data_IF_928655220985
#
_entry.id   IF_928655220985
#
_cell.length_a   1.000
_cell.length_b   1.000
_cell.length_c   1.000
_cell.angle_alpha   90.00
_cell.angle_beta   90.00
_cell.angle_gamma   90.00
#
_symmetry.space_group_name_H-M   'P 1'
#
loop_
_entity.id
_entity.type
_entity.pdbx_description
1 polymer ?
#
# COMPACT_ATOMS: atom_id res chain seq x y z
N UNK A 1 -0.48 14.64 -10.03
CA UNK A 1 -0.68 13.75 -10.38
C UNK A 1 -2.27 12.43 -10.29
N UNK A 2 -2.46 12.14 -11.70
CA UNK A 2 -3.76 11.48 -11.58
C UNK A 2 -4.18 11.78 -13.12
N UNK A 3 -4.40 11.37 -13.62
CA UNK A 3 -4.83 11.29 -15.00
C UNK A 3 -4.61 10.70 -16.44
N UNK A 4 -4.10 9.43 -16.14
CA UNK A 4 -4.34 8.42 -17.60
C UNK A 4 -4.54 6.81 -17.29
N UNK A 5 -3.66 7.04 -16.34
CA UNK A 5 -4.08 5.03 -16.13
C UNK A 5 -3.93 4.31 -14.44
N UNK A 6 -4.94 4.23 -14.10
CA UNK A 6 -5.41 3.38 -12.78
C UNK A 6 -5.34 1.95 -13.35
N UNK A 7 -4.11 1.54 -13.98
CA UNK A 7 -3.94 -0.09 -13.83
C UNK A 7 -4.39 -1.10 -13.05
N UNK A 8 -4.83 -1.91 -12.68
CA UNK A 8 -4.83 -2.93 -12.01
C UNK A 8 -3.57 -3.74 -11.70
N UNK A 9 -2.55 -3.65 -12.41
CA UNK A 9 -0.99 -4.09 -12.63
C UNK A 9 -0.76 -3.05 -11.40
N UNK A 10 -0.82 -2.29 -10.93
CA UNK A 10 0.03 -1.65 -9.81
C UNK A 10 -0.17 -1.77 -8.44
N UNK A 11 -1.23 -3.08 -8.28
CA UNK A 11 -1.06 -4.07 -7.39
C UNK A 11 0.51 -4.53 -7.30
N UNK A 12 1.05 -4.87 -8.34
CA UNK A 12 2.32 -5.74 -8.58
C UNK A 12 3.72 -4.73 -8.34
N UNK A 13 2.97 -3.10 -8.32
CA UNK A 13 4.34 -2.58 -8.01
C UNK A 13 4.05 -1.25 -8.64
N UNK A 14 4.54 -0.12 -8.46
CA UNK A 14 4.78 1.27 -8.91
C UNK A 14 5.69 2.04 -9.17
N UNK A 15 6.16 3.15 -10.11
CA UNK A 15 7.43 3.56 -10.85
C UNK A 15 8.25 2.32 -10.95
N UNK A 16 8.13 1.42 -12.24
CA UNK A 16 9.04 0.42 -12.41
C UNK A 16 9.22 -0.86 -11.64
N UNK A 17 9.14 -0.77 -9.91
CA UNK A 17 8.80 -1.49 -9.41
C UNK A 17 8.17 -2.68 -9.07
N UNK A 18 8.66 -4.07 -9.11
CA UNK A 18 7.69 -5.23 -8.59
C UNK A 18 7.90 -6.07 -6.98
N UNK A 19 6.93 -5.83 -6.67
CA UNK A 19 6.73 -5.93 -4.92
C UNK A 19 7.26 -7.11 -4.94
N UNK A 20 6.97 -8.11 -5.75
CA UNK A 20 7.34 -9.77 -5.32
C UNK A 20 8.53 -9.87 -5.81
N UNK A 21 9.31 -8.53 -6.59
CA UNK A 21 11.19 -8.82 -6.13
C UNK A 21 11.83 -7.98 -5.19
N UNK A 22 10.96 -7.56 -4.40
CA UNK A 22 11.73 -7.46 -3.05
C UNK A 22 12.48 -8.47 -2.16
N UNK A 23 13.79 -9.29 -2.68
CA UNK A 23 13.96 -10.03 -1.61
C UNK A 23 14.88 -9.64 -0.49
N UNK A 24 14.86 -10.52 0.71
CA UNK A 24 15.73 -10.26 1.85
C UNK A 24 17.11 -10.30 0.85
N UNK A 25 17.74 -9.58 2.23
CA UNK A 25 19.33 -10.16 2.28
C UNK A 25 19.37 -11.46 3.44
N UNK A 26 20.57 -12.10 3.91
CA UNK A 26 20.65 -12.73 4.95
C UNK A 26 21.03 -11.44 6.53
N UNK A 27 20.45 -11.65 7.48
CA UNK A 27 20.99 -10.69 8.93
C UNK A 27 21.03 -11.82 9.65
N UNK A 28 21.71 -11.28 11.04
CA UNK A 28 21.60 -12.18 11.65
C UNK A 28 20.66 -11.33 12.64
N UNK A 29 20.25 -12.28 13.25
CA UNK A 29 19.24 -12.51 14.41
C UNK A 29 19.28 -11.06 15.41
N UNK A 30 18.77 -10.50 15.90
CA UNK A 30 18.89 -8.96 16.64
C UNK A 30 19.22 -9.13 18.73
N UNK A 31 18.38 -10.60 18.74
CA UNK A 31 18.15 -11.26 19.73
C UNK A 31 19.54 -12.62 20.43
N UNK A 32 19.67 -13.10 19.00
CA UNK A 32 20.76 -14.60 19.49
C UNK A 32 21.89 -14.38 18.95
N UNK A 33 22.02 -13.45 18.09
CA UNK A 33 23.34 -13.01 17.21
C UNK A 33 23.61 -14.61 16.23
N UNK A 34 22.39 -15.34 16.10
CA UNK A 34 22.66 -16.39 14.68
C UNK A 34 22.34 -16.09 13.15
N UNK A 35 22.79 -16.32 12.79
CA UNK A 35 22.44 -16.37 11.33
C UNK A 35 21.27 -16.57 10.55
N UNK A 36 20.48 -15.80 10.13
CA UNK A 36 19.24 -16.04 9.29
C UNK A 36 19.12 -15.74 7.63
N UNK A 37 19.00 -16.37 7.01
CA UNK A 37 18.92 -16.63 5.63
C UNK A 37 18.01 -15.83 5.18
N UNK A 38 18.43 -15.18 3.60
CA UNK A 38 17.29 -14.48 2.77
C UNK A 38 15.99 -15.36 2.88
N UNK A 39 15.79 -16.02 2.58
CA UNK A 39 14.81 -17.30 2.20
C UNK A 39 13.89 -17.46 3.29
N UNK A 40 14.83 -17.53 4.28
CA UNK A 40 14.17 -17.40 5.69
C UNK A 40 13.30 -16.36 6.58
N UNK A 41 14.00 -14.80 5.80
CA UNK A 41 13.30 -13.56 5.58
C UNK A 41 12.49 -13.67 5.04
N UNK A 42 12.08 -13.97 4.19
CA UNK A 42 10.77 -13.71 2.62
C UNK A 42 9.51 -14.46 2.80
N UNK A 43 8.80 -13.90 2.25
CA UNK A 43 7.96 -14.41 1.94
C UNK A 43 7.69 -15.81 0.96
N UNK A 44 7.81 -16.81 0.31
CA UNK A 44 7.23 -17.08 -0.78
C UNK A 44 6.21 -16.73 -1.63
N UNK A 45 6.72 -16.64 -2.86
CA UNK A 45 5.32 -15.59 -3.96
C UNK A 45 4.39 -17.04 -4.20
N UNK A 46 2.95 -17.20 -3.99
CA UNK A 46 2.37 -18.08 -4.29
C UNK A 46 1.30 -17.22 -5.41
N UNK A 47 1.03 -18.01 -7.02
CA UNK A 47 0.79 -17.82 -7.65
C UNK A 47 -0.71 -17.59 -7.97
N UNK A 48 -1.22 -18.14 -6.66
CA UNK A 48 -2.45 -18.70 -6.72
C UNK A 48 -3.33 -17.73 -5.89
N UNK A 49 -2.55 -16.82 -5.13
CA UNK A 49 -3.11 -16.11 -4.12
C UNK A 49 -3.91 -15.08 -4.55
N UNK A 50 -4.70 -14.85 -3.78
CA UNK A 50 -6.09 -13.84 -3.90
C UNK A 50 -6.51 -13.32 -2.59
N UNK A 51 -6.62 -11.74 -2.86
CA UNK A 51 -6.49 -10.73 -1.86
C UNK A 51 -7.61 -9.42 -2.64
N UNK A 52 -8.23 -8.94 -1.85
CA UNK A 52 -8.31 -7.76 -2.58
C UNK A 52 -8.29 -6.63 -1.03
N UNK A 53 -8.12 -5.55 -1.57
CA UNK A 53 -7.31 -4.54 -0.29
C UNK A 53 -8.67 -4.02 0.33
N UNK A 54 -8.81 -4.11 1.55
CA UNK A 54 -9.05 -3.67 2.98
C UNK A 54 -9.98 -2.35 2.66
N UNK A 55 -9.10 -1.37 2.09
CA UNK A 55 -9.14 0.18 1.32
C UNK A 55 -8.69 0.19 0.49
N UNK A 56 -9.45 1.13 -0.16
CA UNK A 56 -9.65 1.90 -1.07
C UNK A 56 -10.07 3.43 -1.38
N UNK A 57 -9.38 4.47 -2.47
CA UNK A 57 -9.95 5.91 -2.53
C UNK A 57 -11.67 5.69 -2.75
N UNK A 58 -12.41 6.40 -1.67
CA UNK A 58 -13.88 7.09 -2.12
C UNK A 58 -13.87 8.30 -2.76
N UNK A 59 -12.77 8.84 -3.32
CA UNK A 59 -13.26 10.01 -4.19
C UNK A 59 -13.85 9.79 -5.63
N UNK A 60 -14.55 10.83 -5.78
CA UNK A 60 -15.43 10.33 -7.31
C UNK A 60 -14.41 10.07 -8.60
N UNK A 61 -15.02 9.33 -9.06
CA UNK A 61 -14.08 8.48 -10.05
C UNK A 61 -12.98 7.75 -9.80
N UNK A 62 -13.04 7.41 -8.47
CA UNK A 62 -11.20 7.00 -7.83
C UNK A 62 -11.49 5.42 -8.56
N UNK A 63 -10.47 4.72 -8.57
CA UNK A 63 -10.57 3.07 -8.54
C UNK A 63 -10.57 2.16 -7.75
N UNK A 64 -11.65 1.14 -7.51
CA UNK A 64 -12.04 0.26 -6.86
C UNK A 64 -10.23 -0.31 -5.84
N UNK A 65 -10.94 -1.00 -4.72
CA UNK A 65 -9.65 -1.74 -4.47
C UNK A 65 -8.67 -2.46 -5.52
N UNK A 66 -7.28 -2.23 -4.33
CA UNK A 66 -6.36 -3.02 -5.29
C UNK A 66 -6.50 -4.96 -5.13
N UNK A 67 -6.65 -5.24 -5.96
CA UNK A 67 -6.27 -7.63 -5.86
C UNK A 67 -5.08 -7.47 -6.23
N UNK A 68 -5.26 -9.13 -6.09
CA UNK A 68 -4.05 -9.75 -6.83
C UNK A 68 -4.89 -11.42 -7.22
N UNK A 69 -4.53 -12.15 -8.22
CA UNK A 69 -5.57 -13.11 -8.53
C UNK A 69 -4.63 -14.09 -9.57
N UNK A 70 -4.76 -15.47 -9.58
CA UNK A 70 -4.15 -16.13 -10.58
C UNK A 70 -4.82 -16.00 -11.88
N UNK A 71 -3.64 -16.30 -12.78
CA UNK A 71 -4.28 -15.75 -14.20
C UNK A 71 -5.55 -16.51 -14.57
N UNK A 72 -6.01 -17.70 -13.91
CA UNK A 72 -7.50 -18.30 -14.06
C UNK A 72 -8.30 -17.43 -14.00
N UNK A 73 -7.93 -16.84 -12.92
CA UNK A 73 -9.31 -15.70 -11.94
C UNK A 73 -9.41 -14.21 -13.19
N UNK A 74 -7.96 -13.79 -13.23
CA UNK A 74 -8.32 -12.45 -14.03
C UNK A 74 -7.03 -12.77 -14.96
N UNK A 75 -7.17 -12.95 -16.27
CA UNK A 75 -5.98 -13.22 -17.21
C UNK A 75 -5.20 -12.24 -17.19
N UNK A 76 -5.62 -10.76 -17.55
CA UNK A 76 -4.99 -9.84 -17.87
C UNK A 76 -4.99 -8.46 -16.89
N UNK A 77 -4.22 -8.02 -16.42
CA UNK A 77 -4.88 -6.83 -15.82
C UNK A 77 -5.61 -6.06 -16.33
N UNK A 78 -7.26 -5.15 -16.14
CA UNK A 78 -7.76 -4.26 -16.87
C UNK A 78 -6.70 -3.03 -16.03
N UNK A 79 -7.61 -1.42 -16.60
CA UNK A 79 -7.63 -0.07 -16.18
C UNK A 79 -8.66 -0.36 -15.75
N UNK A 80 -8.94 1.38 -14.57
CA UNK A 80 -10.32 1.71 -14.43
C UNK A 80 -9.94 2.92 -15.70
N UNK A 81 -11.10 3.33 -16.08
CA UNK A 81 -11.49 4.46 -16.96
C UNK A 81 -12.54 5.10 -15.98
N UNK A 82 -12.10 6.40 -15.47
CA UNK A 82 -12.79 7.43 -14.53
C UNK A 82 -14.33 8.16 -15.29
N UNK A 83 -14.47 7.93 -16.74
CA UNK A 83 -15.40 8.07 -17.56
C UNK A 83 -16.58 6.94 -17.49
N UNK A 84 -17.73 7.86 -17.81
CA UNK A 84 -19.16 7.20 -17.69
C UNK A 84 -19.27 7.30 -16.66
N UNK A 85 -20.72 7.26 -15.87
CA UNK A 85 -21.45 7.60 -14.41
C UNK A 85 -21.95 5.78 -14.38
N UNK A 86 -21.72 5.77 -13.27
CA UNK A 86 -22.57 4.94 -12.20
C UNK A 86 -23.37 5.19 -11.72
N UNK A 87 -24.75 4.45 -11.70
CA UNK A 87 -26.07 4.77 -11.16
C UNK A 87 -25.65 4.84 -9.71
N UNK A 88 -26.10 6.49 -9.71
CA UNK A 88 -25.86 7.17 -7.92
C UNK A 88 -27.29 7.54 -7.82
N UNK A 89 -27.88 8.09 -6.42
CA UNK A 89 -28.97 8.64 -6.03
C UNK A 89 -28.44 9.94 -6.29
N UNK A 90 -29.33 10.57 -6.91
CA UNK A 90 -29.59 12.44 -7.47
C UNK A 90 -28.61 12.45 -8.03
N UNK A 91 -28.47 11.45 -9.66
CA UNK A 91 -28.27 12.04 -11.24
C UNK A 91 -28.63 12.24 -11.98
N UNK A 92 -30.07 12.31 -11.93
CA UNK A 92 -30.64 13.50 -12.93
C UNK A 92 -31.70 13.33 -11.72
N UNK A 93 -32.36 14.75 -12.14
CA UNK A 93 -33.92 15.41 -11.76
C UNK A 93 -35.23 13.98 -11.75
N UNK A 94 -35.10 13.26 -12.77
CA UNK A 94 -36.05 12.85 -13.40
C UNK A 94 -36.18 11.25 -13.09
N UNK A 95 -34.94 10.67 -12.22
CA UNK A 95 -35.10 9.29 -12.14
C UNK A 95 -35.32 8.92 -10.41
N UNK A 96 -36.09 7.72 -10.30
CA UNK A 96 -36.15 7.02 -9.39
C UNK A 96 -35.55 7.07 -8.15
N UNK A 97 -35.49 7.28 -7.26
CA UNK A 97 -34.46 7.44 -5.99
C UNK A 97 -34.05 5.41 -5.79
N UNK A 98 -34.80 4.59 -5.99
CA UNK A 98 -34.07 3.01 -6.35
C UNK A 98 -34.20 2.83 -7.64
N UNK A 99 -34.04 1.71 -7.60
CA UNK A 99 -33.63 0.80 -8.85
C UNK A 99 -35.08 0.23 -9.40
N UNK A 100 -35.44 0.07 -10.22
CA UNK A 100 -36.12 -1.21 -10.60
C UNK A 100 -36.43 -2.43 -10.30
N UNK A 101 -37.23 -3.43 -9.75
CA UNK A 101 -37.40 -4.35 -9.28
C UNK A 101 -36.28 -5.47 -10.36
N UNK A 102 -35.51 -6.42 -10.07
CA UNK A 102 -35.30 -6.70 -8.71
C UNK A 102 -34.82 -5.81 -7.84
N UNK A 103 -34.03 -4.54 -7.77
CA UNK A 103 -33.45 -4.14 -6.85
C UNK A 103 -33.90 -2.97 -6.16
N UNK A 104 -35.14 -2.81 -6.59
CA UNK A 104 -35.82 -1.68 -5.92
C UNK A 104 -35.81 -1.38 -4.46
N UNK A 105 -35.39 -2.50 -3.79
CA UNK A 105 -35.47 -2.56 -2.09
C UNK A 105 -34.02 -1.69 -1.91
N UNK A 106 -33.16 -1.51 -2.80
CA UNK A 106 -31.54 -0.84 -2.94
C UNK A 106 -31.68 0.57 -2.97
N UNK A 107 -30.68 1.56 -2.58
CA UNK A 107 -31.03 3.12 -3.32
C UNK A 107 -29.93 3.15 -4.13
N UNK A 108 -29.85 4.07 -4.96
CA UNK A 108 -28.98 4.09 -6.02
C UNK A 108 -27.34 4.34 -5.71
N UNK A 109 -26.66 4.02 -5.60
CA UNK A 109 -25.37 4.03 -4.84
C UNK A 109 -24.71 3.36 -3.63
N UNK A 110 -25.71 2.77 -3.43
CA UNK A 110 -26.08 1.41 -1.83
C UNK A 110 -25.25 -0.15 -2.42
N UNK A 111 -25.01 0.18 -3.95
CA UNK A 111 -24.69 -1.01 -4.83
C UNK A 111 -23.22 -1.45 -5.15
N UNK A 112 -22.33 -1.72 -4.08
CA UNK A 112 -21.14 -2.30 -4.25
C UNK A 112 -20.37 -3.47 -3.78
N UNK A 113 -19.35 -3.51 -4.27
CA UNK A 113 -17.97 -4.32 -3.18
C UNK A 113 -17.61 -3.71 -2.30
N UNK A 114 -17.61 -4.76 -1.03
CA UNK A 114 -16.15 -4.19 -0.23
C UNK A 114 -16.56 -3.49 1.03
N UNK A 115 -15.99 -3.11 1.75
CA UNK A 115 -14.36 -3.34 1.78
C UNK A 115 -14.04 -4.90 1.80
N UNK A 116 -12.81 -4.77 1.47
CA UNK A 116 -12.05 -6.23 1.27
C UNK A 116 -12.88 -6.77 0.45
N UNK A 117 -13.19 -8.10 0.48
CA UNK A 117 -13.65 -9.49 0.23
C UNK A 117 -15.37 -9.04 0.25
N UNK A 118 -15.80 -8.08 0.95
CA UNK A 118 -17.69 -7.89 1.54
C UNK A 118 -18.22 -8.18 0.64
N UNK A 119 -18.91 -8.75 0.55
CA UNK A 119 -20.37 -8.58 -0.48
C UNK A 119 -21.39 -8.12 0.22
N UNK A 120 -21.36 -7.56 0.87
CA UNK A 120 -22.68 -7.29 2.26
C UNK A 120 -23.85 -6.09 1.36
N UNK A 121 -23.24 -5.56 0.34
CA UNK A 121 -23.86 -4.22 -0.06
C UNK A 121 -24.00 -4.56 -1.85
N UNK A 122 -24.12 -6.00 -1.81
CA UNK A 122 -24.40 -6.93 -3.06
C UNK A 122 -25.49 -7.47 -3.34
N UNK A 123 -26.70 -6.89 -4.33
CA UNK A 123 -27.71 -7.55 -4.14
C UNK A 123 -27.55 -9.11 -4.39
N UNK A 124 -28.54 -10.08 -4.13
CA UNK A 124 -28.34 -11.60 -4.14
C UNK A 124 -28.67 -12.07 -6.10
N UNK A 125 -29.05 -10.88 -6.98
CA UNK A 125 -29.05 -11.69 -8.32
C UNK A 125 -27.99 -11.13 -8.77
N UNK A 126 -27.18 -10.30 -8.39
CA UNK A 126 -25.96 -9.77 -8.62
C UNK A 126 -24.98 -11.14 -8.76
N UNK A 127 -25.34 -11.73 -6.71
CA UNK A 127 -24.21 -12.58 -6.75
C UNK A 127 -24.81 -13.53 -7.06
N UNK A 128 -25.56 -14.09 -7.55
CA UNK A 128 -26.07 -15.24 -8.48
C UNK A 128 -25.45 -15.45 -9.70
N UNK A 129 -24.58 -14.37 -10.14
CA UNK A 129 -23.92 -14.19 -11.50
C UNK A 129 -22.57 -13.65 -11.26
N UNK A 130 -22.33 -13.10 -10.42
CA UNK A 130 -20.90 -12.43 -9.63
C UNK A 130 -20.84 -12.89 -7.98
N UNK A 131 -20.44 -14.13 -7.97
CA UNK A 131 -19.94 -14.38 -6.65
C UNK A 131 -19.07 -13.73 -5.56
N UNK A 132 -18.14 -13.20 -6.40
CA UNK A 132 -16.90 -12.43 -5.70
C UNK A 132 -16.76 -11.15 -6.38
N UNK A 133 -15.70 -10.40 -5.56
CA UNK A 133 -15.42 -9.29 -6.28
C UNK A 133 -14.56 -9.14 -7.70
N UNK A 134 -14.00 -10.47 -7.72
CA UNK A 134 -12.72 -10.85 -9.07
C UNK A 134 -13.47 -11.29 -10.31
N UNK A 135 -14.56 -11.92 -9.96
CA UNK A 135 -15.39 -12.65 -10.79
C UNK A 135 -16.30 -11.24 -11.19
N UNK A 136 -16.88 -10.37 -10.38
CA UNK A 136 -17.52 -8.82 -10.88
C UNK A 136 -15.92 -8.34 -11.63
N UNK A 137 -15.03 -7.76 -11.51
CA UNK A 137 -13.63 -7.35 -12.14
C UNK A 137 -13.68 -7.52 -13.46
N UNK A 138 -13.43 -9.04 -13.81
CA UNK A 138 -13.23 -9.99 -14.95
C UNK A 138 -14.45 -9.90 -15.51
N UNK A 139 -16.02 -9.76 -15.23
CA UNK A 139 -17.02 -9.80 -15.71
C UNK A 139 -17.05 -8.33 -16.40
N UNK A 140 -16.85 -7.17 -15.53
CA UNK A 140 -17.10 -5.94 -15.76
C UNK A 140 -16.11 -5.35 -17.23
N UNK A 141 -15.27 -6.10 -17.52
CA UNK A 141 -14.07 -5.13 -18.79
C UNK A 141 -14.64 -4.62 -19.63
N UNK A 142 -14.81 -3.60 -20.15
CA UNK A 142 -15.07 -3.41 -21.56
C UNK A 142 -17.07 -3.48 -21.67
N UNK A 143 -17.54 -3.44 -20.17
CA UNK A 143 -19.13 -3.56 -20.06
C UNK A 143 -19.78 -1.89 -19.98
N UNK A 144 -18.75 -1.04 -19.52
CA UNK A 144 -19.50 0.11 -19.69
C UNK A 144 -19.98 0.75 -18.41
N UNK A 145 -20.79 1.43 -18.35
CA UNK A 145 -21.62 2.36 -17.32
C UNK A 145 -23.08 2.75 -17.41
N UNK A 146 -24.16 2.05 -16.95
CA UNK A 146 -25.31 2.06 -16.98
C UNK A 146 -26.42 1.29 -16.40
N UNK A 147 -28.05 1.04 -16.84
CA UNK A 147 -28.89 0.45 -15.83
C UNK A 147 -28.55 -1.11 -16.70
N UNK A 148 -28.48 -1.41 -17.65
CA UNK A 148 -28.55 -2.52 -18.73
C UNK A 148 -27.03 -3.34 -18.18
N UNK A 149 -26.00 -2.93 -18.34
CA UNK A 149 -24.85 -3.80 -17.82
C UNK A 149 -24.71 -3.95 -15.86
N UNK A 150 -26.07 -2.99 -15.03
CA UNK A 150 -25.86 -3.63 -13.74
C UNK A 150 -26.66 -4.66 -13.48
N UNK A 151 -28.02 -4.93 -13.93
CA UNK A 151 -29.01 -5.97 -14.40
C UNK A 151 -27.82 -7.38 -14.59
N UNK A 152 -26.59 -7.41 -15.06
CA UNK A 152 -26.20 -8.24 -15.04
C UNK A 152 -24.72 -8.27 -14.53
N UNK A 153 -24.96 -7.37 -13.37
CA UNK A 153 -23.36 -7.26 -12.32
C UNK A 153 -22.39 -7.15 -13.30
N UNK A 154 -22.40 -6.25 -13.96
CA UNK A 154 -21.20 -5.79 -14.90
C UNK A 154 -20.67 -4.33 -14.84
N UNK A 155 -21.95 -3.52 -14.55
CA UNK A 155 -20.76 -2.40 -14.31
C UNK A 155 -20.59 -1.94 -12.99
N UNK A 156 -19.87 -0.97 -13.31
CA UNK A 156 -19.35 0.05 -11.70
C UNK A 156 -20.24 0.37 -10.60
N UNK A 157 -19.33 -1.15 -9.93
CA UNK A 157 -19.80 -1.68 -8.33
C UNK A 157 -18.75 -1.94 -7.68
N UNK A 158 -17.64 -0.85 -7.90
CA UNK A 158 -16.17 -1.65 -7.07
C UNK A 158 -16.58 -0.83 -5.53
N UNK A 159 -16.95 0.42 -4.97
CA UNK A 159 -16.69 0.90 -3.58
C UNK A 159 -17.75 1.92 -3.56
N UNK A 160 -18.02 2.21 -1.98
CA UNK A 160 -19.26 3.00 -2.05
C UNK A 160 -18.98 4.58 -2.61
N UNK A 161 -19.06 5.44 -3.27
CA UNK A 161 -19.11 7.10 -3.44
C UNK A 161 -18.11 7.40 -4.71
N UNK A 162 -17.78 6.43 -5.41
CA UNK A 162 -16.70 6.45 -6.66
C UNK A 162 -17.59 7.07 -7.41
N UNK A 163 -18.82 6.42 -7.68
CA UNK A 163 -19.86 7.31 -8.28
C UNK A 163 -19.87 7.17 -9.80
N UNK A 164 -18.33 6.77 -10.47
CA UNK A 164 -17.98 7.17 -12.47
C UNK A 164 -16.62 5.90 -12.17
N UNK A 165 -16.63 5.81 -13.63
CA UNK A 165 -15.58 4.80 -14.22
C UNK A 165 -16.35 3.12 -14.11
N UNK A 166 -15.58 2.41 -14.79
CA UNK A 166 -15.40 1.31 -15.75
C UNK A 166 -14.00 0.46 -15.39
N UNK A 167 -14.40 -1.07 -15.28
CA UNK A 167 -12.57 -1.69 -16.00
C UNK A 167 -12.96 -1.48 -17.79
N UNK A 168 -11.10 -1.36 -17.83
CA UNK A 168 -11.31 -1.51 -19.77
C UNK A 168 -9.93 -2.26 -19.68
N UNK A 169 -10.14 -3.11 -20.53
CA UNK A 169 -8.93 -3.50 -21.74
C UNK A 169 -7.91 -2.38 -22.24
N UNK A 170 -6.69 -3.15 -22.16
CA UNK A 170 -5.56 -2.37 -23.02
C UNK A 170 -4.86 -3.56 -24.27
N UNK A 171 -6.00 -4.48 -25.08
CA UNK A 171 -6.08 -5.40 -25.52
C UNK A 171 -5.23 -6.82 -24.78
N UNK A 172 -4.62 -7.54 -25.71
CA UNK A 172 -4.61 -9.15 -25.45
C UNK A 172 -3.16 -9.21 -24.04
N UNK A 173 -2.68 -8.19 -24.02
CA UNK A 173 -1.88 -8.34 -23.65
C UNK A 173 -1.87 -7.74 -22.16
N UNK A 174 -2.58 -7.45 -21.52
CA UNK A 174 -3.26 -6.19 -20.44
C UNK A 174 -2.52 -4.93 -20.02
N UNK A 175 -3.37 -4.06 -19.46
CA UNK A 175 -2.98 -3.00 -18.78
C UNK A 175 -1.34 -2.94 -18.32
N UNK A 176 -0.32 -2.14 -19.25
CA UNK A 176 1.18 -1.90 -17.93
C UNK A 176 0.72 -1.14 -16.76
N UNK A 177 1.13 -1.93 -15.71
CA UNK A 177 1.75 -0.63 -14.89
C UNK A 177 3.03 0.11 -15.53
N UNK A 178 3.82 1.21 -14.74
CA UNK A 178 4.86 1.82 -15.05
C UNK A 178 6.22 1.30 -14.90
N UNK A 179 7.04 1.26 -16.01
CA UNK A 179 8.29 1.18 -16.31
C UNK A 179 9.09 1.84 -15.80
N UNK A 180 10.52 1.52 -14.93
CA UNK A 180 11.50 2.52 -15.05
C UNK A 180 12.45 1.58 -15.90
N UNK A 181 12.92 1.62 -17.11
CA UNK A 181 13.79 0.74 -17.99
C UNK A 181 15.72 1.35 -17.27
N UNK A 182 15.41 2.86 -16.90
CA UNK A 182 16.68 3.31 -15.86
C UNK A 182 17.03 1.86 -14.92
N UNK A 183 16.03 1.25 -14.50
CA UNK A 183 16.03 0.41 -13.24
C UNK A 183 15.97 -1.05 -13.73
N UNK A 184 16.36 -1.55 -15.10
CA UNK A 184 16.60 -2.32 -15.31
C UNK A 184 15.14 -3.15 -15.75
N UNK A 185 13.66 -2.55 -15.19
CA UNK A 185 12.46 -3.38 -14.71
C UNK A 185 11.34 -3.34 -16.10
N UNK A 186 10.95 -4.06 -16.19
CA UNK A 186 9.63 -4.42 -16.86
C UNK A 186 8.41 -4.27 -16.17
N UNK A 187 7.49 -3.64 -16.91
CA UNK A 187 6.09 -3.27 -16.41
C UNK A 187 5.15 -4.50 -16.64
N UNK A 188 4.13 -4.91 -15.49
CA UNK A 188 3.59 -6.11 -15.62
C UNK A 188 2.53 -5.42 -15.88
N UNK A 189 1.69 -6.62 -16.98
CA UNK A 189 0.28 -6.75 -17.04
C UNK A 189 -0.97 -7.73 -16.53
N UNK A 190 -0.30 -8.01 -15.44
CA UNK A 190 -1.19 -9.17 -14.78
C UNK A 190 -1.20 -8.94 -13.53
N UNK A 191 -2.11 -9.64 -12.63
CA UNK A 191 -1.94 -9.29 -11.36
C UNK A 191 -1.65 -10.80 -10.84
N UNK A 192 -0.55 -11.50 -11.29
CA UNK A 192 -0.75 -13.02 -10.29
C UNK A 192 0.46 -12.72 -9.41
N UNK A 193 0.27 -13.17 -8.61
CA UNK A 193 1.84 -13.28 -7.21
C UNK A 193 1.64 -11.67 -6.64
N UNK A 194 0.67 -10.57 -7.28
CA UNK A 194 1.53 -9.29 -7.07
C UNK A 194 0.52 -8.98 -5.38
N UNK A 195 0.48 -9.55 -4.49
CA UNK A 195 -0.49 -9.52 -3.49
C UNK A 195 0.39 -8.32 -2.07
N UNK A 196 0.99 -8.12 -2.63
CA UNK A 196 2.14 -7.56 -1.97
C UNK A 196 2.23 -5.56 -2.01
N UNK A 197 1.19 -5.29 -2.03
CA UNK A 197 1.43 -3.56 -1.97
C UNK A 197 1.07 -3.03 -0.76
N UNK A 198 1.12 -1.92 -0.07
CA UNK A 198 1.70 -0.84 0.86
C UNK A 198 -0.05 -1.06 1.33
N UNK A 199 0.59 -1.85 2.99
CA UNK A 199 -0.33 -2.01 4.14
C UNK A 199 -0.09 -1.15 5.53
N UNK A 200 -0.91 -0.68 6.56
CA UNK A 200 -0.96 0.32 7.17
C UNK A 200 0.19 1.57 7.72
N UNK A 201 0.67 1.81 8.61
CA UNK A 201 1.05 2.79 8.69
C UNK A 201 2.18 3.53 7.97
N UNK A 202 3.44 2.21 7.77
CA UNK A 202 4.28 2.35 7.12
C UNK A 202 4.27 2.45 5.41
N UNK A 203 3.16 1.63 5.31
CA UNK A 203 2.95 1.33 3.81
C UNK A 203 3.58 -0.30 3.39
N UNK A 204 4.03 -1.06 4.63
CA UNK A 204 4.83 -2.01 4.45
C UNK A 204 4.01 -3.38 2.94
N UNK A 205 5.02 -3.13 2.53
CA UNK A 205 5.07 -3.29 0.62
C UNK A 205 6.30 -4.58 0.83
N UNK A 206 6.18 -5.41 -0.49
CA UNK A 206 6.94 -6.72 -1.07
C UNK A 206 7.02 -7.77 0.15
N UNK A 207 7.73 -8.64 -0.52
CA UNK A 207 7.86 -10.32 0.09
C UNK A 207 8.64 -10.35 1.22
N UNK A 208 9.74 -9.49 1.29
CA UNK A 208 10.66 -9.29 2.73
C UNK A 208 10.43 -8.49 3.64
N UNK A 209 9.89 -7.51 3.67
CA UNK A 209 8.98 -7.46 5.12
C UNK A 209 7.69 -7.95 5.37
N UNK A 210 6.98 -8.24 4.71
CA UNK A 210 5.70 -9.51 5.00
C UNK A 210 6.54 -10.47 5.82
N UNK A 211 7.57 -10.60 5.12
CA UNK A 211 8.49 -12.18 5.63
C UNK A 211 9.02 -11.97 6.92
N UNK A 212 9.66 -10.50 7.04
CA UNK A 212 10.00 -10.41 8.17
C UNK A 212 8.91 -10.09 9.30
N UNK A 213 8.16 -9.65 9.16
CA UNK A 213 6.84 -9.61 10.34
C UNK A 213 6.58 -10.68 10.40
N UNK A 214 6.27 -11.93 9.28
CA UNK A 214 6.07 -13.42 9.72
C UNK A 214 6.74 -13.93 10.54
N UNK A 215 8.11 -13.79 10.37
CA UNK A 215 9.29 -14.59 10.75
C UNK A 215 9.56 -13.91 12.57
N UNK A 216 8.99 -12.63 12.70
CA UNK A 216 9.58 -12.49 14.14
C UNK A 216 8.09 -12.15 14.55
N UNK A 217 7.36 -11.68 14.55
CA UNK A 217 5.85 -11.10 14.93
C UNK A 217 4.61 -12.50 14.86
N UNK A 218 4.79 -13.03 13.64
CA UNK A 218 3.65 -14.20 13.12
C UNK A 218 3.61 -15.19 13.70
N UNK A 219 2.88 -16.20 12.57
CA UNK A 219 2.60 -17.45 12.25
C UNK A 219 4.04 -18.09 12.13
N UNK A 220 4.92 -17.24 11.42
CA UNK A 220 6.31 -18.35 11.30
C UNK A 220 7.27 -18.43 12.29
N UNK A 221 7.07 -17.19 13.09
CA UNK A 221 7.81 -17.25 14.73
C UNK A 221 7.63 -18.17 15.34
N UNK A 222 5.97 -18.50 15.87
CA UNK A 222 5.59 -19.76 16.12
C UNK A 222 5.64 -20.84 15.71
N UNK A 223 6.30 -21.36 14.60
CA UNK A 223 6.67 -22.47 13.90
C UNK A 223 8.17 -22.96 13.93
N UNK A 224 9.02 -21.66 14.42
CA UNK A 224 9.54 -21.61 14.56
C UNK A 224 10.49 -21.74 16.22
N UNK A 225 8.81 -21.93 16.96
CA UNK A 225 9.61 -22.15 18.74
C UNK A 225 9.47 -21.29 19.30
N UNK A 226 9.54 -19.71 19.12
CA UNK A 226 9.65 -18.48 19.43
C UNK A 226 8.31 -17.78 19.81
N UNK A 227 8.73 -17.01 20.90
CA UNK A 227 7.07 -16.39 21.11
C UNK A 227 6.60 -15.34 20.45
N UNK A 228 5.53 -14.57 19.83
CA UNK A 228 4.87 -14.19 18.29
C UNK A 228 4.26 -12.95 18.97
N UNK A 229 3.49 -11.63 18.90
CA UNK A 229 3.15 -11.03 19.00
C UNK A 229 1.55 -11.32 18.75
N UNK A 230 1.45 -11.83 17.37
CA UNK A 230 0.21 -11.79 16.63
C UNK A 230 0.57 -13.60 16.27
N UNK A 231 0.44 -14.67 17.19
CA UNK A 231 0.66 -15.95 16.79
C UNK A 231 -0.22 -16.55 15.65
N UNK A 232 -1.55 -16.09 15.59
CA UNK A 232 -2.39 -16.83 14.42
C UNK A 232 -2.46 -15.90 13.37
N UNK A 233 -1.45 -14.85 12.91
CA UNK A 233 -1.52 -13.95 11.70
C UNK A 233 -0.70 -14.51 10.83
N UNK A 234 -0.88 -15.32 10.15
CA UNK A 234 0.58 -15.92 8.83
C UNK A 234 0.55 -14.38 7.79
N UNK A 235 1.61 -13.35 7.99
CA UNK A 235 1.68 -12.14 6.90
C UNK A 235 1.87 -12.69 5.55
N UNK A 236 2.23 -13.90 5.56
CA UNK A 236 2.83 -14.09 3.99
C UNK A 236 1.85 -14.68 3.44
N UNK A 237 0.67 -15.48 4.57
CA UNK A 237 -0.52 -16.06 3.08
C UNK A 237 -1.91 -15.22 3.25
N UNK A 238 -1.96 -13.94 4.43
CA UNK A 238 -2.85 -12.98 4.52
C UNK A 238 -1.93 -11.43 4.74
N UNK A 239 -1.42 -11.09 4.29
CA UNK A 239 -1.02 -9.60 4.27
C UNK A 239 -2.52 -8.82 4.62
N UNK A 240 -3.28 -8.93 4.20
CA UNK A 240 -4.65 -8.41 4.43
C UNK A 240 -4.85 -7.96 5.85
N UNK A 241 -4.62 -9.16 6.85
CA UNK A 241 -4.54 -8.83 8.13
C UNK A 241 -4.40 -7.60 8.99
N UNK A 242 -3.23 -6.99 8.30
CA UNK A 242 -2.73 -5.40 8.92
C UNK A 242 -3.95 -4.28 8.79
N UNK A 243 -5.03 -4.61 7.64
CA UNK A 243 -6.24 -3.54 7.66
C UNK A 243 -7.04 -3.80 8.19
N UNK A 244 -6.95 -5.03 9.16
CA UNK A 244 -8.36 -5.33 9.43
C UNK A 244 -8.69 -5.30 11.03
N UNK A 245 -10.11 -5.28 10.98
CA UNK A 245 -10.22 -4.46 12.44
C UNK A 245 -10.09 -6.11 14.09
N UNK A 246 -9.58 -6.93 13.06
CA UNK A 246 -9.12 -8.02 14.33
C UNK A 246 -8.14 -7.47 15.29
N UNK A 247 -7.34 -7.22 14.74
CA UNK A 247 -5.94 -6.56 15.17
C UNK A 247 -5.67 -4.92 14.95
N UNK A 248 -6.16 -4.02 15.69
CA UNK A 248 -6.71 -2.92 15.08
C UNK A 248 -5.22 -2.14 15.68
N UNK A 249 -4.37 -2.59 16.27
CA UNK A 249 -3.07 -1.65 16.17
C UNK A 249 -1.98 -2.32 15.34
N UNK A 250 -1.86 -3.19 14.56
CA UNK A 250 -1.09 -3.91 13.68
C UNK A 250 -1.11 -3.04 12.96
N UNK A 251 -1.51 -2.28 11.58
CA UNK A 251 -1.43 -1.04 11.49
C UNK A 251 -0.26 0.10 12.10
N UNK A 252 -0.09 0.01 13.06
CA UNK A 252 1.21 1.02 13.84
C UNK A 252 2.52 0.24 14.13
N UNK A 253 2.08 -1.26 14.43
CA UNK A 253 3.15 -2.13 14.74
C UNK A 253 3.50 -2.66 13.99
N UNK A 254 3.77 -3.01 12.42
CA UNK A 254 4.13 -3.47 11.26
C UNK A 254 4.94 -2.37 10.93
N UNK A 255 4.68 -1.07 11.15
CA UNK A 255 5.42 0.43 11.18
C UNK A 255 6.26 0.58 12.17
N UNK A 256 6.29 0.79 13.30
CA UNK A 256 7.17 0.41 14.44
C UNK A 256 8.32 -1.18 14.31
N UNK A 257 7.76 -2.04 14.07
CA UNK A 257 8.84 -3.11 13.27
C UNK A 257 9.83 -2.84 11.96
N UNK A 258 9.58 -2.41 11.05
CA UNK A 258 10.07 -1.80 10.12
C UNK A 258 11.02 -0.50 10.57
N UNK A 259 10.74 0.50 11.63
CA UNK A 259 11.59 1.22 11.78
C UNK A 259 12.75 0.73 12.84
N UNK A 260 12.26 -0.04 13.84
CA UNK A 260 13.54 -0.70 14.95
C UNK A 260 14.26 -1.87 13.72
N UNK A 261 13.94 -2.31 12.98
CA UNK A 261 14.63 -3.39 12.57
C UNK A 261 15.44 -2.62 11.48
N UNK A 262 14.84 -1.69 10.23
CA UNK A 262 15.75 -1.72 9.38
C UNK A 262 15.75 0.13 9.06
N UNK A 263 15.72 0.93 9.81
CA UNK A 263 15.28 2.72 10.11
C UNK A 263 16.73 2.96 11.16
N UNK A 264 16.45 2.38 12.22
CA UNK A 264 16.95 2.72 13.74
C UNK A 264 18.60 1.49 13.54
N UNK A 265 18.56 0.65 13.11
CA UNK A 265 19.69 0.43 12.73
C UNK A 265 20.41 0.21 11.15
N UNK A 266 19.78 1.41 10.31
CA UNK A 266 20.50 1.78 9.66
C UNK A 266 22.28 2.07 9.55
N UNK A 267 22.79 1.25 9.30
CA UNK A 267 24.67 1.52 8.90
C UNK A 267 25.10 1.00 7.99
N UNK A 268 25.12 1.84 6.70
CA UNK A 268 25.52 1.61 5.13
C UNK A 268 25.90 2.94 4.42
N UNK A 269 27.21 2.45 3.72
CA UNK A 269 28.00 3.50 3.27
C UNK A 269 28.26 4.89 3.82
N UNK A 270 28.94 5.09 5.00
CA UNK A 270 28.51 5.65 5.94
C UNK A 270 27.46 6.48 6.16
N UNK A 271 26.38 5.71 6.22
CA UNK A 271 24.87 6.49 6.79
C UNK A 271 24.69 5.81 7.48
N UNK A 272 24.77 6.54 9.00
CA UNK A 272 24.39 6.20 9.99
C UNK A 272 22.81 6.44 10.57
N UNK A 273 22.03 6.10 10.80
CA UNK A 273 20.37 6.75 11.07
C UNK A 273 20.96 7.10 13.07
N UNK A 274 21.12 6.39 13.37
CA UNK A 274 21.82 7.05 14.78
C UNK A 274 22.56 8.58 14.92
N UNK A 275 24.10 8.51 14.55
CA UNK A 275 24.60 9.26 14.21
C UNK A 275 23.71 10.27 13.65
N UNK A 276 23.08 10.44 12.07
CA UNK A 276 22.31 11.35 11.58
C UNK A 276 21.24 12.03 12.54
N UNK A 277 20.72 11.53 13.47
CA UNK A 277 19.65 12.19 14.08
C UNK A 277 20.33 12.69 15.41
N UNK A 278 21.87 12.21 16.11
CA UNK A 278 22.56 12.58 17.10
C UNK A 278 23.05 14.24 16.44
N UNK A 279 23.55 14.23 15.57
CA UNK A 279 24.12 15.39 14.53
C UNK A 279 22.74 16.44 15.01
N UNK A 280 21.20 15.77 14.31
CA UNK A 280 20.58 17.08 14.28
C UNK A 280 19.60 17.55 15.52
N UNK A 281 19.35 17.00 16.37
CA UNK A 281 19.72 16.80 17.86
C UNK A 281 20.67 18.04 18.26
N UNK A 282 22.01 17.49 18.36
CA UNK A 282 22.78 18.50 18.64
C UNK A 282 23.14 19.74 17.47
N UNK A 283 22.29 19.98 16.79
CA UNK A 283 22.24 21.15 16.17
C UNK A 283 20.72 21.48 16.37
N UNK A 284 20.56 21.45 17.08
CA UNK A 284 19.20 22.34 17.93
C UNK A 284 17.99 21.85 17.10
N UNK A 285 17.91 20.31 16.73
CA UNK A 285 16.95 19.93 16.13
C UNK A 285 15.51 20.84 15.10
N UNK A 286 16.09 21.79 14.45
CA UNK A 286 16.01 22.63 13.49
C UNK A 286 15.08 21.79 12.79
N UNK A 287 13.76 22.00 12.33
CA UNK A 287 12.93 21.14 11.32
C UNK A 287 13.09 21.55 9.86
N UNK A 288 13.81 22.68 9.85
CA UNK A 288 14.42 23.79 8.30
C UNK A 288 15.68 22.87 7.63
N UNK A 289 16.32 22.15 8.66
CA UNK A 289 17.34 21.39 8.53
C UNK A 289 16.65 19.58 8.29
N UNK A 290 16.49 19.49 6.89
CA UNK A 290 16.17 17.75 6.46
C UNK A 290 17.24 16.88 6.50
N UNK A 291 18.55 17.29 6.88
CA UNK A 291 18.94 15.93 7.23
C UNK A 291 19.20 14.51 7.50
N UNK A 292 18.28 14.85 8.57
CA UNK A 292 17.36 13.09 9.64
C UNK A 292 16.51 12.90 8.55
N UNK A 293 15.03 14.00 7.97
CA UNK A 293 13.96 13.66 7.43
C UNK A 293 14.47 12.86 6.24
N UNK A 294 15.61 13.32 5.15
CA UNK A 294 15.73 13.11 4.12
C UNK A 294 16.53 11.27 4.46
N UNK A 295 17.11 11.61 5.07
CA UNK A 295 18.04 10.13 5.22
C UNK A 295 17.07 9.32 5.95
N UNK A 296 16.10 9.33 6.75
CA UNK A 296 14.99 8.82 7.15
C UNK A 296 13.86 8.32 5.51
N UNK A 297 13.27 9.16 4.92
CA UNK A 297 12.61 9.07 3.85
C UNK A 297 13.34 8.60 2.42
N UNK A 298 14.74 8.68 2.67
CA UNK A 298 15.23 7.74 1.43
C UNK A 298 15.65 6.20 2.15
N UNK A 299 15.93 5.73 3.32
CA UNK A 299 15.82 4.69 3.66
C UNK A 299 14.32 4.10 4.02
N UNK A 300 13.18 4.40 4.08
CA UNK A 300 11.99 3.95 4.00
C UNK A 300 11.58 3.77 2.85
N UNK A 301 11.17 4.41 1.58
CA UNK A 301 11.00 4.91 0.36
C UNK A 301 11.48 3.67 -0.49
N UNK A 302 13.18 3.61 -0.35
CA UNK A 302 14.19 3.08 -1.56
C UNK A 302 15.34 2.45 -1.10
N UNK A 303 15.01 1.92 0.62
CA UNK A 303 16.13 1.19 1.35
C UNK A 303 17.69 2.07 1.35
N UNK A 304 17.59 3.64 1.03
CA UNK A 304 18.98 4.01 0.31
C UNK A 304 18.97 5.40 1.14
N UNK A 305 19.56 6.18 1.89
CA UNK A 305 19.92 7.02 2.80
C UNK A 305 19.96 8.21 2.04
N UNK A 306 20.52 8.31 0.53
CA UNK A 306 20.98 9.47 -0.11
C UNK A 306 20.44 9.43 -1.49
N UNK A 307 19.58 8.44 -1.52
CA UNK A 307 18.54 8.04 -2.86
C UNK A 307 18.13 9.58 -2.85
N UNK A 308 18.23 9.94 -4.40
CA UNK A 308 17.94 11.31 -4.76
C UNK A 308 16.34 11.64 -4.75
N UNK A 309 15.82 12.72 -4.75
CA UNK A 309 14.84 12.98 -4.80
C UNK A 309 14.01 12.89 -6.16
N UNK A 310 12.42 12.81 -6.12
CA UNK A 310 11.64 12.48 -7.44
C UNK A 310 11.94 13.68 -8.38
N UNK A 311 11.84 13.37 -9.69
CA UNK A 311 12.70 14.63 -10.54
C UNK A 311 13.96 15.40 -10.54
N UNK A 312 15.14 15.00 -9.67
CA UNK A 312 15.70 15.72 -9.55
C UNK A 312 16.95 15.42 -10.68
N UNK A 313 17.15 13.69 -11.00
CA UNK A 313 17.93 13.51 -12.10
C UNK A 313 19.34 13.44 -11.45
N UNK A 314 19.63 13.48 -9.94
CA UNK A 314 20.42 13.22 -9.03
C UNK A 314 21.30 11.36 -9.61
N UNK A 315 22.59 11.77 -9.28
CA UNK A 315 23.08 10.55 -9.04
C UNK A 315 22.49 9.55 -7.47
N UNK A 316 21.68 8.11 -8.39
CA UNK A 316 21.06 7.22 -7.55
C UNK A 316 22.56 5.78 -7.46
N UNK A 317 23.09 6.30 -5.94
CA UNK A 317 24.20 5.18 -5.86
C UNK A 317 23.63 3.65 -5.43
N UNK A 318 22.41 3.84 -4.95
CA UNK A 318 21.45 2.15 -4.50
C UNK A 318 20.64 1.52 -5.85
N UNK A 319 20.80 2.49 -7.29
CA UNK A 319 19.52 1.84 -8.30
C UNK A 319 18.65 1.72 -7.52
N UNK A 320 17.66 2.14 -6.84
CA UNK A 320 16.55 1.81 -6.22
C UNK A 320 15.34 2.83 -6.47
N UNK A 321 16.09 4.07 -7.30
CA UNK A 321 15.03 5.26 -7.68
C UNK A 321 14.91 6.60 -6.80
N UNK A 322 14.31 7.35 -7.33
CA UNK A 322 13.80 8.65 -6.33
C UNK A 322 12.99 9.00 -5.49
N UNK A 323 13.12 9.20 -4.61
CA UNK A 323 12.70 9.52 -3.27
C UNK A 323 11.01 10.07 -3.88
N UNK A 324 10.02 9.64 -3.59
CA UNK A 324 8.79 9.86 -4.05
C UNK A 324 8.21 10.64 -2.80
N UNK A 325 7.40 12.51 -3.57
CA UNK A 325 6.77 13.37 -2.36
C UNK A 325 8.06 13.68 -1.17
N UNK A 326 9.36 13.48 -1.64
CA UNK A 326 10.27 14.06 -0.21
C UNK A 326 9.57 15.46 0.32
N UNK A 327 8.98 16.91 -0.59
CA UNK A 327 8.74 18.69 0.08
C UNK A 327 7.20 17.79 1.23
N UNK A 328 6.55 16.87 0.84
CA UNK A 328 5.52 16.24 1.35
C UNK A 328 6.02 15.90 2.84
N UNK A 329 7.15 15.35 2.84
CA UNK A 329 7.52 14.35 3.43
C UNK A 329 8.25 15.42 4.70
N UNK A 330 9.52 16.20 4.32
CA UNK A 330 9.84 17.31 5.13
C UNK A 330 8.44 18.18 5.58
N UNK A 331 7.33 18.81 4.97
CA UNK A 331 6.27 19.54 5.36
C UNK A 331 5.71 18.70 6.37
N UNK A 332 5.62 17.35 6.65
CA UNK A 332 4.75 16.70 7.87
C UNK A 332 5.86 16.53 8.91
N UNK A 333 6.72 16.19 8.15
CA UNK A 333 7.72 16.21 9.59
C UNK A 333 7.64 17.78 10.63
N UNK A 334 7.90 18.59 9.86
CA UNK A 334 8.08 19.67 10.33
C UNK A 334 6.19 20.52 11.02
N UNK A 335 5.36 19.66 10.62
CA UNK A 335 3.88 19.82 11.22
C UNK A 335 4.01 19.25 12.48
N UNK A 336 4.45 18.15 12.29
CA UNK A 336 4.36 16.83 13.47
C UNK A 336 5.48 17.28 14.46
N UNK A 337 6.79 17.82 14.62
CA UNK A 337 7.62 17.94 14.96
C UNK A 337 6.60 19.51 15.99
N UNK A 338 6.33 20.27 15.54
CA UNK A 338 5.46 21.75 15.77
C UNK A 338 4.21 21.16 16.94
N UNK A 339 3.77 20.15 16.28
CA UNK A 339 2.80 19.70 17.53
C UNK A 339 3.33 19.25 18.58
N UNK A 340 4.36 18.59 18.38
CA UNK A 340 4.92 17.73 19.93
C UNK A 340 5.83 18.97 20.55
N UNK A 341 6.29 20.20 20.15
CA UNK A 341 6.52 20.77 20.33
C UNK A 341 5.48 21.64 21.54
N UNK A 342 4.30 22.46 21.28
CA UNK A 342 3.20 23.03 21.43
C UNK A 342 2.84 21.75 22.72
N UNK A 343 2.95 20.78 22.31
CA UNK A 343 2.17 19.87 23.45
C UNK A 343 2.68 19.53 24.73
N UNK A 344 4.16 20.10 24.60
CA UNK A 344 5.05 19.82 25.75
C UNK A 344 5.86 18.70 25.77
N UNK A 345 6.05 17.84 24.26
CA UNK A 345 6.30 16.52 24.27
C UNK A 345 8.29 16.34 24.16
N UNK A 346 8.49 18.24 23.36
CA UNK A 346 9.76 18.85 23.37
C UNK A 346 10.42 19.94 23.83
N UNK A 347 11.05 19.78 24.32
CA UNK A 347 11.15 21.32 24.93
C UNK A 347 12.72 21.91 23.80
N UNK A 348 12.21 23.04 23.05
CA UNK A 348 13.04 23.58 22.25
C UNK A 348 12.87 25.29 23.30
N UNK A 349 14.43 25.44 24.04
CA UNK A 349 14.48 26.66 24.08
C UNK A 349 15.48 27.21 23.49
N UNK A 350 15.39 28.81 23.33
CA UNK A 350 16.54 29.36 22.87
C UNK A 350 18.05 29.20 23.83
N UNK A 351 19.03 29.25 22.44
CA UNK A 351 20.44 28.64 22.91
C UNK A 351 21.35 29.04 23.80
N UNK A 352 20.40 29.95 24.79
CA UNK A 352 21.57 31.26 25.32
C UNK A 352 22.38 30.11 26.88
N UNK A 353 21.68 28.55 26.70
CA UNK A 353 22.10 27.44 27.98
C UNK A 353 22.48 26.59 27.89
N UNK A 354 23.67 26.13 27.56
CA UNK A 354 24.42 24.55 27.08
C UNK A 354 23.87 23.65 27.72
N UNK A 355 23.89 22.70 26.55
CA UNK A 355 23.80 21.01 26.86
C UNK A 355 22.21 20.79 27.39
N UNK A 356 21.25 20.02 26.76
CA UNK A 356 19.91 19.50 26.65
C UNK A 356 19.89 18.05 26.44
N UNK A 357 19.54 17.14 27.56
CA UNK A 357 19.06 15.73 27.09
C UNK A 357 17.70 15.81 26.70
N UNK A 358 17.46 15.13 25.55
CA UNK A 358 15.78 14.81 25.15
C UNK A 358 15.09 13.69 26.23
N UNK A 359 13.96 13.08 26.39
CA UNK A 359 13.24 12.79 27.46
C UNK A 359 12.97 11.39 26.48
N UNK A 360 13.77 10.79 25.99
CA UNK A 360 14.40 9.67 25.57
C UNK A 360 15.60 9.06 25.11
N UNK A 361 16.05 8.68 26.64
CA UNK A 361 17.01 7.68 26.63
C UNK A 361 16.87 6.04 27.02
#
# INVERSE_FOLDING_TARGET
>A
VGGTEYTAAAACGQLGQSYQDYACSAMDDPETGEPISAEDLQCTVDPNMTAVAETSAGWYGAPGPLFCAPKSVVPTAPRWDYGGWCPYTGSSWNQAIAFASPFDTMSRGEIHYGPGASTANVPPEVLAAKPTYLEYVSGAVDRGTGEACLLEGTCCMDVPNQKAGSWRSCGPNGCPNGALPELGTQPRTDVEGCCWWGRGAIQTTGICNFGKLNYFLGAKAVAKGKAALYPQVDFCRDPGAICRAEHPDLKWVAGFFYWLNDVQTYDVRNGNYKATLRAWVDNGADPDDHSLVDFASGVVNRGCHDAPAEGSGGFDPCGNGEVHAQDKRQKNFKHVWSAFVAAGVTTVTNPAAGRRQLLFA
#
